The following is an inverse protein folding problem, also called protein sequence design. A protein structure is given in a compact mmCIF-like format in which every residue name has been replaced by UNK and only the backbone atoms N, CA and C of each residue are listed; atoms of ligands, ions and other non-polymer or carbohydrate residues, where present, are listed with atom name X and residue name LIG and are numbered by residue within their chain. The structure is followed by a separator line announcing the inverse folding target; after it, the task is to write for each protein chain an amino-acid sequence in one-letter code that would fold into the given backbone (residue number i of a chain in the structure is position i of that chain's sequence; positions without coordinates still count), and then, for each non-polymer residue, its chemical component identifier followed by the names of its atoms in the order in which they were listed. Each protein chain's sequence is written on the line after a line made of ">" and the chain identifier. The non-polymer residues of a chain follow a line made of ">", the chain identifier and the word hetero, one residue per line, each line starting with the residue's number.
data_IF_211952846024
#
_entry.id   IF_211952846024
#
_cell.length_a   1.000
_cell.length_b   1.000
_cell.length_c   1.000
_cell.angle_alpha   90.00
_cell.angle_beta   90.00
_cell.angle_gamma   90.00
#
_symmetry.space_group_name_H-M   'P 1'
#
loop_
_entity.id
_entity.type
_entity.pdbx_description
1 polymer ?
#
# COMPACT_ATOMS: atom_id res chain seq x y z
N UNK A 1 -12.79 -13.39 -0.60
CA UNK A 1 -11.49 -13.26 -0.22
C UNK A 1 -10.97 -13.78 1.06
N UNK A 2 -11.72 -13.74 2.01
CA UNK A 2 -11.50 -13.98 3.30
C UNK A 2 -11.52 -15.66 3.69
N UNK A 3 -12.17 -16.52 2.72
CA UNK A 3 -12.25 -17.55 2.08
C UNK A 3 -11.25 -18.30 2.13
N UNK A 4 -10.19 -17.35 0.96
CA UNK A 4 -8.81 -17.67 0.46
C UNK A 4 -7.61 -17.09 1.66
N UNK A 5 -8.09 -16.72 2.90
CA UNK A 5 -6.67 -16.19 3.91
C UNK A 5 -6.68 -14.43 3.50
N UNK A 6 -7.05 -14.00 2.19
CA UNK A 6 -6.74 -12.94 2.07
C UNK A 6 -7.72 -11.53 2.62
N UNK A 7 -7.11 -10.76 3.27
CA UNK A 7 -7.48 -9.81 4.38
C UNK A 7 -7.44 -8.05 3.92
N UNK A 8 -7.95 -7.33 4.13
CA UNK A 8 -7.70 -5.56 3.97
C UNK A 8 -8.62 -5.03 5.15
N UNK A 9 -8.19 -3.14 4.89
CA UNK A 9 -8.49 -2.53 5.15
C UNK A 9 -10.08 -2.40 5.23
N UNK A 10 -10.85 -2.08 5.77
CA UNK A 10 -12.69 -1.72 5.83
C UNK A 10 -12.40 -0.81 4.55
N UNK A 11 -13.10 -1.17 3.59
CA UNK A 11 -13.61 -0.12 2.75
C UNK A 11 -14.59 0.57 3.04
N UNK A 12 -14.45 2.13 2.56
CA UNK A 12 -15.86 3.32 2.57
C UNK A 12 -16.45 3.09 1.73
N UNK A 13 -18.13 3.44 1.51
CA UNK A 13 -18.54 3.83 0.64
C UNK A 13 -18.32 4.77 -0.43
N UNK A 14 -18.60 4.53 -1.68
CA UNK A 14 -18.12 5.49 -2.34
C UNK A 14 -16.37 5.69 -3.07
N UNK A 15 -15.72 5.80 -1.99
CA UNK A 15 -14.38 6.54 -1.95
C UNK A 15 -13.64 5.19 -1.75
N UNK A 16 -13.66 4.40 -0.83
CA UNK A 16 -13.13 3.09 -0.72
C UNK A 16 -11.93 3.22 0.05
N UNK A 17 -10.97 3.19 -0.08
CA UNK A 17 -9.36 3.30 1.01
C UNK A 17 -8.46 4.20 0.72
N UNK A 18 -9.31 4.97 -0.40
CA UNK A 18 -8.04 6.14 -1.02
C UNK A 18 -7.80 7.04 0.00
N UNK A 19 -8.57 8.04 1.18
CA UNK A 19 -8.63 8.14 2.15
C UNK A 19 -7.42 8.01 2.91
N UNK A 20 -7.48 6.56 3.17
CA UNK A 20 -6.26 5.46 4.21
C UNK A 20 -4.81 6.23 3.00
N UNK A 21 -4.80 5.75 2.20
CA UNK A 21 -4.05 5.79 1.39
C UNK A 21 -3.16 7.29 1.25
N UNK A 22 -3.95 8.44 1.23
CA UNK A 22 -3.78 9.76 1.26
C UNK A 22 -2.83 10.30 2.73
N UNK A 23 -3.85 9.55 3.22
CA UNK A 23 -3.02 10.07 4.84
C UNK A 23 -1.64 9.21 5.06
N UNK A 24 -1.31 8.11 4.55
CA UNK A 24 -0.68 7.48 4.28
C UNK A 24 0.95 8.13 3.89
N UNK A 25 0.65 8.48 2.77
CA UNK A 25 1.68 9.46 1.84
C UNK A 25 1.58 10.32 2.77
N UNK A 26 0.76 11.38 3.39
CA UNK A 26 0.82 13.05 3.41
C UNK A 26 1.97 12.95 4.83
N UNK A 27 1.61 11.39 5.73
CA UNK A 27 2.65 11.28 7.17
C UNK A 27 3.68 11.03 6.49
N UNK A 28 4.07 9.78 5.13
CA UNK A 28 5.32 9.65 5.11
C UNK A 28 6.17 11.15 4.44
N UNK A 29 5.27 11.70 4.03
CA UNK A 29 5.70 13.27 3.26
C UNK A 29 5.80 14.17 3.90
N UNK A 30 5.33 14.27 5.41
CA UNK A 30 5.46 15.46 6.16
C UNK A 30 7.07 16.20 6.41
N UNK A 31 7.95 14.88 6.47
CA UNK A 31 9.36 15.30 6.56
C UNK A 31 9.66 15.45 5.73
N UNK A 32 11.14 15.82 5.40
CA UNK A 32 12.07 15.97 4.54
C UNK A 32 12.62 13.97 4.46
N UNK A 33 13.48 13.76 3.41
CA UNK A 33 14.69 12.91 3.56
C UNK A 33 15.47 12.72 4.26
N UNK A 34 15.66 12.52 5.51
CA UNK A 34 16.94 12.78 6.41
C UNK A 34 18.37 12.07 5.56
N UNK A 35 18.89 11.23 4.79
CA UNK A 35 19.49 10.87 3.47
C UNK A 35 18.80 10.45 2.26
N UNK A 36 19.65 10.43 1.15
CA UNK A 36 19.50 9.80 -0.08
C UNK A 36 19.73 8.58 -0.35
N UNK A 37 18.62 7.70 -0.40
CA UNK A 37 18.75 6.16 -0.19
C UNK A 37 18.21 6.08 -1.27
N UNK A 38 18.31 4.65 -2.04
CA UNK A 38 17.35 3.56 -2.47
C UNK A 38 16.31 2.86 -2.38
N UNK A 39 15.92 2.71 -1.24
CA UNK A 39 14.88 2.25 -0.56
C UNK A 39 13.55 3.25 0.12
N UNK A 40 13.32 3.56 -1.21
CA UNK A 40 11.95 4.76 -1.15
C UNK A 40 10.82 4.53 -1.56
N UNK A 41 10.68 3.30 -1.47
CA UNK A 41 9.49 2.00 -0.99
C UNK A 41 8.70 2.58 0.41
N UNK A 42 9.17 2.46 1.17
CA UNK A 42 8.62 2.96 2.39
C UNK A 42 7.95 4.22 2.51
N UNK A 43 8.85 5.47 1.49
CA UNK A 43 7.76 6.78 0.97
C UNK A 43 6.78 6.85 0.01
N UNK A 44 6.82 6.33 -0.81
CA UNK A 44 6.66 6.25 -2.16
C UNK A 44 5.14 5.34 -2.19
N UNK A 45 5.15 4.07 -1.19
CA UNK A 45 3.83 3.31 -1.16
C UNK A 45 3.82 3.06 0.68
N UNK A 46 3.50 3.98 1.34
CA UNK A 46 3.77 3.61 2.56
C UNK A 46 2.62 2.87 3.28
N UNK A 47 1.12 2.84 2.61
CA UNK A 47 0.20 2.44 2.79
C UNK A 47 0.62 0.29 2.27
N UNK A 48 1.56 0.36 1.82
CA UNK A 48 1.92 -1.12 1.30
C UNK A 48 2.49 -1.37 2.33
N UNK A 49 3.47 -0.73 2.96
CA UNK A 49 3.90 -1.33 3.50
C UNK A 49 3.50 -1.56 5.09
N UNK A 50 2.43 -0.25 5.76
CA UNK A 50 1.74 -0.86 6.52
C UNK A 50 0.71 -2.24 6.79
N UNK A 51 -0.04 -1.75 5.43
CA UNK A 51 -1.20 -3.01 4.97
C UNK A 51 -0.04 -4.57 5.22
N UNK A 52 0.93 -4.87 4.71
CA UNK A 52 1.68 -6.01 4.38
C UNK A 52 2.21 -6.68 5.71
N UNK A 53 2.36 -5.30 6.61
CA UNK A 53 2.67 -5.91 8.18
C UNK A 53 1.29 -6.28 9.11
N UNK A 54 0.53 -5.53 8.66
CA UNK A 54 -0.87 -5.76 9.08
C UNK A 54 -1.64 -6.98 8.91
N UNK A 55 -1.82 -7.68 7.46
CA UNK A 55 -2.67 -8.23 7.07
C UNK A 55 -1.72 -9.59 6.37
N UNK A 56 -0.95 -9.29 6.13
CA UNK A 56 0.03 -10.44 5.41
C UNK A 56 0.92 -9.81 3.88
N UNK A 57 1.42 -10.80 3.46
CA UNK A 57 2.56 -10.71 2.26
C UNK A 57 1.49 -10.56 1.21
N UNK A 58 -0.22 -10.42 1.21
CA UNK A 58 -0.99 -10.59 0.47
C UNK A 58 -2.46 -10.09 0.98
N UNK A 59 -2.70 -8.77 0.32
CA UNK A 59 -3.63 -8.00 0.92
C UNK A 59 -5.06 -7.67 -0.25
N UNK A 60 -6.16 -7.34 0.23
CA UNK A 60 -6.49 -5.86 -0.76
C UNK A 60 -7.10 -4.76 -0.17
N UNK A 61 -7.31 -4.19 -0.95
CA UNK A 61 -8.01 -2.47 -0.63
C UNK A 61 -8.68 -2.10 -2.02
N UNK A 62 -9.62 -1.13 -1.52
CA UNK A 62 -10.17 -0.62 -2.68
C UNK A 62 -10.28 0.51 -2.97
N UNK A 63 -10.12 1.08 -4.53
CA UNK A 63 -10.17 1.92 -5.03
C UNK A 63 -11.49 2.76 -5.56
N UNK A 64 -11.37 3.90 -5.54
CA UNK A 64 -12.40 4.82 -6.32
C UNK A 64 -13.48 3.89 -6.95
N UNK A 65 -14.90 3.70 -6.42
CA UNK A 65 -16.49 3.04 -7.39
C UNK A 65 -16.33 1.28 -7.12
N UNK A 66 -15.30 1.20 -6.18
CA UNK A 66 -15.31 -0.74 -5.82
C UNK A 66 -14.61 -0.88 -6.84
N UNK A 67 -13.28 -0.74 -7.36
CA UNK A 67 -12.31 -1.07 -8.02
C UNK A 67 -11.30 -2.28 -7.00
N UNK A 68 -11.36 -3.48 -7.32
CA UNK A 68 -10.20 -4.18 -6.00
C UNK A 68 -9.24 -4.63 -6.34
N UNK A 69 -7.89 -4.01 -5.79
CA UNK A 69 -6.58 -4.10 -5.84
C UNK A 69 -6.68 -5.53 -4.47
N UNK A 70 -5.65 -6.43 -5.41
CA UNK A 70 -5.15 -7.66 -4.94
C UNK A 70 -3.31 -7.18 -4.76
N UNK A 71 -2.80 -7.40 -4.22
CA UNK A 71 -1.58 -7.05 -4.07
C UNK A 71 -0.57 -8.07 -3.27
N UNK A 72 0.96 -7.97 -3.89
CA UNK A 72 2.09 -9.28 -3.33
C UNK A 72 3.12 -8.97 -3.01
N UNK A 73 3.28 -8.67 -2.32
CA UNK A 73 4.47 -7.74 -1.60
C UNK A 73 5.81 -8.18 -2.75
N UNK A 74 6.06 -9.27 -2.79
CA UNK A 74 7.28 -10.05 -3.37
C UNK A 74 7.17 -9.86 -5.19
N UNK A 75 6.22 -9.15 -5.81
CA UNK A 75 6.16 -9.24 -6.97
C UNK A 75 6.52 -6.94 -7.11
N UNK A 76 6.19 -6.43 -6.45
CA UNK A 76 6.34 -4.95 -6.40
C UNK A 76 8.03 -4.72 -5.94
N UNK A 77 8.60 -5.48 -4.95
CA UNK A 77 9.76 -5.45 -4.49
C UNK A 77 10.53 -5.29 -5.87
N UNK A 78 10.57 -6.77 -6.48
CA UNK A 78 11.19 -7.14 -7.30
C UNK A 78 10.95 -6.37 -8.78
N UNK A 79 9.66 -5.18 -9.00
CA UNK A 79 9.12 -4.71 -10.11
C UNK A 79 9.92 -3.02 -9.88
N UNK A 80 9.99 -2.77 -8.82
CA UNK A 80 11.07 -1.46 -8.41
C UNK A 80 12.36 -1.63 -8.28
N UNK A 81 12.70 -3.11 -8.11
CA UNK A 81 14.45 -2.58 -8.81
C UNK A 81 14.80 -3.18 -9.98
N UNK A 82 13.65 -3.09 -10.62
CA UNK A 82 13.63 -3.41 -12.43
C UNK A 82 13.30 -2.26 -13.04
N UNK A 83 12.88 -1.46 -12.76
CA UNK A 83 12.63 0.18 -13.07
C UNK A 83 13.50 1.39 -12.47
N UNK A 84 14.57 0.96 -12.13
CA UNK A 84 15.72 1.86 -11.87
C UNK A 84 16.87 1.59 -12.50
#
# INVERSE_FOLDING_TARGET
>A
MAKQGVRGPKPRPLIGNILDVASFVSQATSKDMDHITHDTVDRLLPHYVAWSRQYGKRFIFWNWGGAKAVYNRARIDQRASNEV
#
